data_IF_635034628693
#
_entry.id   IF_635034628693
#
_cell.length_a   1.000
_cell.length_b   1.000
_cell.length_c   1.000
_cell.angle_alpha   90.00
_cell.angle_beta   90.00
_cell.angle_gamma   90.00
#
_symmetry.space_group_name_H-M   'P 1'
#
loop_
_entity.id
_entity.type
_entity.pdbx_description
1 polymer ?
#
# COMPACT_ATOMS: atom_id res chain seq x y z
N UNK A 1 -43.10 -47.38 48.69
CA UNK A 1 -44.12 -46.63 49.19
C UNK A 1 -43.20 -45.69 49.30
N UNK A 2 -43.96 -44.24 48.63
CA UNK A 2 -43.75 -42.77 48.52
C UNK A 2 -42.64 -41.89 48.38
N UNK A 3 -42.22 -41.52 47.17
CA UNK A 3 -42.42 -40.35 46.15
C UNK A 3 -41.86 -39.33 47.28
N UNK A 4 -41.17 -38.53 46.17
CA UNK A 4 -40.95 -37.09 46.18
C UNK A 4 -39.71 -36.94 45.24
N UNK A 5 -40.26 -36.35 43.82
CA UNK A 5 -40.17 -36.02 42.97
C UNK A 5 -40.16 -34.32 42.78
N UNK A 6 -38.94 -33.74 42.96
CA UNK A 6 -38.60 -32.42 42.71
C UNK A 6 -38.84 -31.76 41.43
N UNK A 7 -39.48 -31.32 40.78
CA UNK A 7 -39.80 -30.87 39.05
C UNK A 7 -38.56 -29.62 38.96
N UNK A 8 -38.13 -29.86 37.89
CA UNK A 8 -37.18 -28.60 36.92
C UNK A 8 -38.65 -28.10 36.15
N UNK A 9 -38.63 -26.73 36.30
CA UNK A 9 -39.40 -26.35 35.22
C UNK A 9 -38.66 -26.49 34.10
N UNK A 10 -39.76 -26.50 32.88
CA UNK A 10 -39.52 -26.95 31.61
C UNK A 10 -39.52 -25.90 30.78
N UNK A 11 -38.04 -25.52 30.28
CA UNK A 11 -37.81 -24.12 29.38
C UNK A 11 -39.05 -24.41 28.17
N UNK A 12 -39.58 -23.15 27.63
CA UNK A 12 -40.55 -22.86 26.39
C UNK A 12 -39.52 -22.92 25.62
N UNK A 13 -39.98 -23.52 24.32
CA UNK A 13 -39.69 -23.20 22.66
C UNK A 13 -39.86 -21.76 22.48
N UNK A 14 -38.49 -21.06 22.02
CA UNK A 14 -38.60 -19.49 21.43
C UNK A 14 -39.19 -19.69 20.24
N UNK A 15 -39.79 -18.75 20.15
CA UNK A 15 -41.08 -18.30 19.05
C UNK A 15 -40.43 -17.88 18.43
N UNK A 16 -40.40 -17.82 16.80
CA UNK A 16 -40.25 -16.99 16.03
C UNK A 16 -40.06 -15.65 15.91
N UNK A 17 -39.24 -15.30 16.04
CA UNK A 17 -39.71 -13.34 15.79
C UNK A 17 -40.02 -12.83 14.34
N UNK A 18 -40.62 -12.78 14.06
CA UNK A 18 -41.64 -12.21 12.86
C UNK A 18 -40.36 -10.64 12.82
N UNK A 19 -39.96 -10.23 11.68
CA UNK A 19 -39.85 -8.90 11.32
C UNK A 19 -40.58 -7.52 11.02
N UNK A 20 -40.35 -7.10 12.13
CA UNK A 20 -41.01 -5.63 12.73
C UNK A 20 -41.39 -4.75 10.97
N UNK A 21 -42.48 -4.21 11.42
CA UNK A 21 -43.03 -3.60 10.08
C UNK A 21 -42.44 -2.62 9.64
N UNK A 22 -41.90 -2.41 8.77
CA UNK A 22 -41.06 -0.79 8.20
C UNK A 22 -42.10 0.46 8.52
N UNK A 23 -41.46 1.14 9.16
CA UNK A 23 -42.27 2.60 9.82
C UNK A 23 -42.82 2.87 8.50
N UNK A 24 -43.71 3.97 8.61
CA UNK A 24 -43.74 4.67 7.10
C UNK A 24 -43.44 5.54 6.26
N UNK A 25 -42.68 5.21 5.20
CA UNK A 25 -42.17 6.32 4.28
C UNK A 25 -42.10 7.86 4.81
N UNK A 26 -40.53 8.31 4.44
CA UNK A 26 -41.00 9.85 4.58
C UNK A 26 -41.39 10.00 3.29
N UNK A 27 -41.96 11.44 2.78
CA UNK A 27 -42.20 11.68 1.96
C UNK A 27 -40.94 12.16 0.57
N UNK A 28 -40.90 11.62 -0.57
CA UNK A 28 -39.93 11.57 -1.40
C UNK A 28 -40.16 13.56 -1.70
N UNK A 29 -38.98 14.33 -1.83
CA UNK A 29 -39.51 16.02 -1.84
C UNK A 29 -39.33 15.89 -3.96
N UNK A 30 -40.04 16.86 -4.24
CA UNK A 30 -39.68 16.48 -5.93
C UNK A 30 -38.56 17.18 -6.37
N UNK A 31 -37.78 16.93 -7.19
CA UNK A 31 -36.60 17.44 -8.08
C UNK A 31 -36.71 19.06 -8.15
N UNK A 32 -35.32 19.73 -7.33
CA UNK A 32 -36.05 21.51 -7.92
C UNK A 32 -36.00 21.56 -9.38
N UNK A 33 -36.61 22.47 -10.23
CA UNK A 33 -36.61 22.75 -11.57
C UNK A 33 -35.25 22.94 -11.56
N UNK A 34 -34.33 22.24 -12.69
CA UNK A 34 -33.14 22.79 -13.70
C UNK A 34 -33.28 24.20 -14.27
N UNK A 35 -33.18 25.35 -14.31
CA UNK A 35 -32.70 26.07 -15.68
C UNK A 35 -31.82 25.79 -16.01
N UNK A 36 -32.40 25.30 -17.01
CA UNK A 36 -31.35 25.17 -18.51
C UNK A 36 -31.30 26.72 -19.09
N UNK A 37 -30.06 27.18 -19.27
CA UNK A 37 -29.87 28.83 -19.77
C UNK A 37 -29.90 28.51 -21.38
N UNK A 38 -31.12 28.99 -21.32
CA UNK A 38 -31.42 29.02 -23.30
C UNK A 38 -29.87 29.47 -24.11
N UNK A 39 -30.46 29.01 -25.38
CA UNK A 39 -28.51 29.38 -26.11
C UNK A 39 -28.55 30.88 -26.47
N UNK A 40 -29.36 31.85 -26.64
CA UNK A 40 -29.19 32.94 -26.36
C UNK A 40 -28.35 33.85 -24.94
N UNK A 41 -28.10 32.94 -23.74
CA UNK A 41 -27.66 34.00 -22.83
C UNK A 41 -26.36 33.16 -23.17
N UNK A 42 -25.75 31.59 -23.63
CA UNK A 42 -24.64 31.26 -24.16
C UNK A 42 -23.93 32.35 -25.52
N UNK A 43 -24.89 32.70 -25.96
CA UNK A 43 -24.21 33.47 -27.46
C UNK A 43 -23.84 34.71 -26.65
N UNK A 44 -24.56 35.41 -26.08
CA UNK A 44 -24.12 37.00 -25.78
C UNK A 44 -22.89 36.91 -24.33
N UNK A 45 -22.84 35.96 -24.06
CA UNK A 45 -21.72 35.55 -23.16
C UNK A 45 -20.26 35.61 -23.92
N UNK A 46 -20.34 34.85 -24.96
CA UNK A 46 -18.79 34.83 -25.88
C UNK A 46 -18.93 35.78 -26.90
N UNK A 47 -20.20 36.65 -27.11
CA UNK A 47 -19.83 38.30 -28.17
C UNK A 47 -19.26 39.37 -27.10
N UNK A 48 -19.69 39.01 -25.92
CA UNK A 48 -19.01 40.22 -24.65
C UNK A 48 -17.39 39.97 -24.32
N UNK A 49 -16.82 38.45 -24.51
CA UNK A 49 -15.20 38.18 -24.74
C UNK A 49 -14.73 38.44 -25.33
N UNK A 50 -14.98 39.09 -26.44
CA UNK A 50 -14.85 39.62 -27.93
C UNK A 50 -14.09 41.10 -28.02
N UNK A 51 -14.86 41.66 -27.27
CA UNK A 51 -14.43 43.35 -26.40
C UNK A 51 -13.26 43.24 -25.50
N UNK A 52 -12.97 42.68 -24.86
CA UNK A 52 -11.24 43.36 -23.67
C UNK A 52 -9.88 42.64 -24.26
N UNK A 53 -9.86 42.77 -25.80
CA UNK A 53 -8.96 41.84 -26.34
C UNK A 53 -7.96 43.32 -26.79
N UNK A 54 -8.02 44.74 -27.22
CA UNK A 54 -7.25 45.54 -28.15
C UNK A 54 -6.40 46.92 -27.04
N UNK A 55 -6.33 46.43 -25.48
CA UNK A 55 -5.28 48.09 -25.10
C UNK A 55 -4.90 47.24 -24.05
N UNK A 56 -3.83 46.14 -24.52
CA UNK A 56 -2.37 45.75 -23.88
C UNK A 56 -1.62 45.53 -24.38
N UNK A 57 -1.16 45.73 -25.44
CA UNK A 57 -0.02 45.32 -26.72
C UNK A 57 1.19 46.03 -26.45
N UNK A 58 1.22 46.97 -25.40
CA UNK A 58 2.51 47.63 -25.81
C UNK A 58 3.26 48.08 -24.20
N UNK A 59 3.68 47.01 -23.54
CA UNK A 59 3.91 47.05 -22.39
C UNK A 59 5.36 45.68 -22.04
N UNK A 60 5.61 44.50 -23.30
CA UNK A 60 6.28 43.69 -23.12
C UNK A 60 7.54 43.54 -23.81
N UNK A 61 7.78 44.70 -24.18
CA UNK A 61 9.35 44.85 -24.85
C UNK A 61 10.36 45.91 -23.77
N UNK A 62 10.17 44.60 -22.98
CA UNK A 62 11.83 44.65 -21.78
C UNK A 62 11.57 44.38 -20.71
N UNK A 63 11.98 42.75 -20.50
CA UNK A 63 13.26 42.68 -20.48
C UNK A 63 13.94 41.39 -20.82
N UNK A 64 14.65 40.83 -21.85
CA UNK A 64 15.59 39.23 -21.63
C UNK A 64 16.59 39.61 -20.82
N UNK A 65 16.94 39.04 -19.91
CA UNK A 65 18.17 39.01 -19.31
C UNK A 65 19.22 38.52 -20.25
N UNK A 66 20.13 38.82 -20.41
CA UNK A 66 21.44 38.11 -21.69
C UNK A 66 21.69 36.77 -21.40
N UNK A 67 21.39 36.38 -22.10
CA UNK A 67 21.85 34.44 -22.26
C UNK A 67 22.31 33.99 -21.05
N UNK A 68 21.66 33.41 -19.89
CA UNK A 68 22.61 32.66 -19.38
C UNK A 68 23.69 31.76 -19.91
N UNK A 69 24.97 32.58 -19.62
CA UNK A 69 26.50 31.86 -20.10
C UNK A 69 26.44 30.32 -19.78
N UNK A 70 26.38 29.89 -21.06
CA UNK A 70 26.19 28.15 -20.41
C UNK A 70 27.44 28.01 -19.55
N UNK A 71 26.68 27.43 -18.38
CA UNK A 71 27.55 26.98 -17.34
C UNK A 71 28.43 25.68 -18.02
N UNK A 72 29.30 26.14 -17.41
CA UNK A 72 30.38 24.39 -18.29
C UNK A 72 29.84 23.14 -17.38
N UNK A 73 29.63 22.32 -18.29
CA UNK A 73 28.91 21.45 -18.10
C UNK A 73 30.25 20.65 -16.92
N UNK A 74 28.79 20.34 -15.81
CA UNK A 74 30.21 19.87 -14.48
C UNK A 74 30.67 18.66 -15.11
N UNK A 75 32.03 18.32 -14.35
CA UNK A 75 33.11 17.89 -14.94
C UNK A 75 32.11 15.79 -14.37
N UNK A 76 32.17 15.28 -15.46
CA UNK A 76 31.43 14.26 -15.72
C UNK A 76 32.31 13.30 -14.07
N UNK A 77 31.04 13.16 -13.32
CA UNK A 77 31.58 12.92 -12.19
C UNK A 77 32.31 11.09 -12.63
N UNK A 78 33.58 10.48 -11.78
CA UNK A 78 33.97 9.51 -12.38
C UNK A 78 32.91 8.56 -11.45
N UNK A 79 32.52 7.60 -12.68
CA UNK A 79 31.50 6.37 -11.96
C UNK A 79 33.01 5.72 -11.08
N UNK A 80 32.18 5.06 -9.69
CA UNK A 80 33.32 3.74 -8.93
C UNK A 80 33.04 2.92 -10.07
N UNK A 81 33.86 2.20 -10.70
CA UNK A 81 33.72 0.58 -10.72
C UNK A 81 33.05 -0.14 -10.46
N UNK A 82 32.06 -1.12 -11.21
CA UNK A 82 31.71 -2.15 -10.69
C UNK A 82 32.14 -3.18 -10.18
N UNK A 83 31.76 -3.62 -9.16
CA UNK A 83 32.35 -5.18 -8.63
C UNK A 83 31.29 -5.83 -8.32
N UNK A 84 32.25 -7.46 -8.35
CA UNK A 84 31.04 -8.46 -8.00
C UNK A 84 30.23 -8.71 -6.59
N UNK A 85 29.16 -8.34 -6.62
CA UNK A 85 28.28 -8.77 -5.33
C UNK A 85 27.74 -10.00 -5.07
N UNK A 86 27.96 -10.53 -4.16
CA UNK A 86 27.10 -11.97 -4.13
C UNK A 86 25.84 -11.79 -2.97
N UNK A 87 24.56 -12.34 -3.84
CA UNK A 87 23.22 -12.04 -2.48
C UNK A 87 22.63 -13.31 -3.11
N UNK A 88 22.17 -14.00 -1.71
CA UNK A 88 21.61 -15.16 -1.77
C UNK A 88 19.80 -14.27 -2.19
N UNK A 89 18.53 -14.24 -2.78
CA UNK A 89 18.08 -14.08 -3.49
C UNK A 89 16.93 -15.08 -3.71
N UNK A 90 15.65 -15.66 -2.87
CA UNK A 90 14.58 -16.46 -2.73
C UNK A 90 15.40 -17.77 -2.89
N UNK A 91 16.59 -17.69 -1.70
CA UNK A 91 16.95 -18.87 -2.18
C UNK A 91 18.07 -19.66 -3.22
N UNK A 92 18.39 -18.53 -3.93
CA UNK A 92 19.09 -18.71 -4.58
C UNK A 92 20.32 -17.79 -4.55
N UNK A 93 21.60 -18.05 -5.12
CA UNK A 93 22.97 -17.38 -5.03
C UNK A 93 23.33 -16.60 -6.70
N UNK A 94 23.20 -15.20 -6.79
CA UNK A 94 23.42 -14.35 -7.27
C UNK A 94 24.94 -13.57 -7.12
N UNK A 95 25.49 -13.67 -8.76
CA UNK A 95 26.57 -12.91 -8.33
C UNK A 95 26.70 -11.67 -9.12
N UNK A 96 26.70 -10.30 -9.26
CA UNK A 96 26.35 -8.86 -9.43
C UNK A 96 27.14 -8.07 -10.06
N UNK A 97 27.57 -7.87 -11.29
CA UNK A 97 28.44 -6.83 -11.42
C UNK A 97 27.86 -5.42 -10.99
N UNK A 98 28.08 -4.80 -9.75
CA UNK A 98 27.46 -3.58 -9.04
C UNK A 98 28.02 -2.16 -8.68
N UNK A 99 28.04 -0.75 -9.10
CA UNK A 99 28.83 0.12 -8.45
C UNK A 99 28.13 0.06 -7.11
N UNK A 100 28.98 0.08 -6.42
CA UNK A 100 28.90 0.74 -4.83
C UNK A 100 27.52 1.38 -4.18
N UNK A 101 27.12 2.17 -5.44
CA UNK A 101 25.47 3.16 -5.13
C UNK A 101 24.55 2.60 -5.61
N UNK A 102 24.84 1.06 -5.90
CA UNK A 102 23.37 0.77 -6.66
C UNK A 102 22.53 -0.05 -5.50
N UNK A 103 21.47 0.31 -5.07
CA UNK A 103 20.38 0.13 -4.24
C UNK A 103 20.10 -1.22 -4.28
N UNK A 104 19.62 -1.67 -3.01
CA UNK A 104 18.70 -3.16 -3.22
C UNK A 104 17.60 -3.16 -4.27
N UNK A 105 16.83 -2.15 -4.15
CA UNK A 105 15.71 -2.28 -4.68
C UNK A 105 16.36 -2.59 -6.65
N UNK A 106 17.31 -1.79 -6.92
CA UNK A 106 17.91 -1.68 -8.40
C UNK A 106 18.61 -3.04 -8.82
N UNK A 107 19.59 -3.57 -7.55
CA UNK A 107 20.53 -4.76 -8.11
C UNK A 107 18.87 -5.41 -7.99
N UNK A 108 17.67 -5.61 -7.52
CA UNK A 108 16.94 -7.06 -7.89
C UNK A 108 16.42 -6.44 -9.32
N UNK A 109 15.95 -5.72 -9.17
CA UNK A 109 14.72 -5.46 -10.73
C UNK A 109 15.72 -4.90 -11.68
N UNK A 110 16.93 -4.20 -11.84
CA UNK A 110 17.45 -3.89 -13.64
C UNK A 110 18.88 -5.25 -13.70
N UNK A 111 19.50 -5.58 -12.77
CA UNK A 111 20.76 -6.87 -12.34
C UNK A 111 20.02 -8.13 -12.62
N UNK A 112 19.21 -8.22 -11.08
CA UNK A 112 18.46 -9.70 -10.88
C UNK A 112 17.43 -10.49 -11.58
N UNK A 113 16.66 -8.92 -12.31
CA UNK A 113 15.62 -9.14 -13.26
C UNK A 113 14.09 -9.63 -12.54
N UNK A 114 14.40 -9.17 -10.82
CA UNK A 114 13.32 -9.58 -10.36
C UNK A 114 12.76 -8.35 -10.32
N UNK A 115 11.84 -8.43 -11.15
CA UNK A 115 10.68 -6.46 -11.21
C UNK A 115 9.77 -6.67 -10.08
N UNK A 116 9.34 -8.02 -9.40
CA UNK A 116 7.85 -7.99 -8.67
C UNK A 116 7.99 -6.68 -7.72
N UNK A 117 9.56 -6.36 -6.55
CA UNK A 117 9.61 -5.45 -6.34
C UNK A 117 9.59 -4.13 -6.84
N UNK A 118 8.93 -2.75 -6.38
CA UNK A 118 8.44 -1.74 -7.28
C UNK A 118 8.99 -0.53 -6.83
N UNK A 119 9.54 0.59 -7.95
CA UNK A 119 9.98 1.62 -7.45
C UNK A 119 8.84 2.61 -7.16
N UNK A 120 8.77 3.27 -6.22
CA UNK A 120 7.56 4.16 -5.99
C UNK A 120 7.89 5.47 -6.11
N UNK A 121 9.13 5.71 -4.55
CA UNK A 121 8.95 7.23 -4.59
C UNK A 121 10.62 7.43 -4.65
N UNK A 122 11.35 6.37 -4.04
CA UNK A 122 12.81 6.18 -4.40
C UNK A 122 13.66 7.02 -3.06
N UNK A 123 12.54 7.01 -2.25
CA UNK A 123 13.05 7.66 -0.65
C UNK A 123 12.46 7.41 0.47
N UNK A 124 12.11 6.17 0.50
CA UNK A 124 11.58 5.39 1.98
C UNK A 124 10.25 5.96 2.30
N UNK A 125 9.21 6.94 1.34
CA UNK A 125 8.31 7.16 1.62
C UNK A 125 6.45 6.13 1.10
N UNK A 126 6.96 4.92 0.47
CA UNK A 126 5.77 4.51 -0.25
C UNK A 126 5.75 3.14 0.37
N UNK A 127 6.78 2.84 1.03
CA UNK A 127 6.83 1.01 1.28
C UNK A 127 6.66 -0.36 0.02
N UNK A 128 6.42 0.58 -1.56
CA UNK A 128 6.39 -0.33 -2.58
C UNK A 128 7.57 -1.34 -2.88
N UNK A 129 8.76 -0.54 -2.10
CA UNK A 129 10.12 -1.21 -2.23
C UNK A 129 10.21 -2.58 -1.39
N UNK A 130 9.34 -2.65 -0.73
CA UNK A 130 9.88 -3.28 0.71
C UNK A 130 9.97 -5.20 0.24
N UNK A 131 10.83 -5.43 0.92
CA UNK A 131 11.45 -6.91 1.10
C UNK A 131 12.27 -7.43 2.29
N UNK A 132 12.05 -8.82 2.23
CA UNK A 132 12.56 -9.16 3.81
C UNK A 132 14.00 -9.39 3.62
N UNK A 133 14.39 -9.16 4.90
CA UNK A 133 16.06 -9.83 4.91
C UNK A 133 16.17 -9.89 6.03
N UNK A 134 16.69 -11.47 5.86
CA UNK A 134 17.05 -12.34 7.27
C UNK A 134 15.16 -12.01 7.74
N UNK A 135 14.32 -12.17 7.29
CA UNK A 135 12.80 -12.02 7.90
C UNK A 135 12.46 -10.99 7.93
N UNK A 136 13.07 -9.71 8.64
CA UNK A 136 13.17 -8.39 8.64
C UNK A 136 12.97 -7.30 7.33
N UNK A 137 11.27 -7.19 7.67
CA UNK A 137 10.75 -6.43 6.38
C UNK A 137 11.63 -4.65 6.18
N UNK A 138 12.27 -4.33 5.35
CA UNK A 138 12.68 -3.32 5.09
C UNK A 138 12.33 -2.69 3.78
N UNK A 139 12.67 -1.41 3.44
CA UNK A 139 12.59 -0.47 2.39
C UNK A 139 14.12 -0.59 1.29
N UNK A 140 13.92 -1.23 0.50
CA UNK A 140 15.07 -1.62 -0.62
C UNK A 140 15.82 -0.46 -1.46
N UNK A 141 14.73 0.58 -1.11
CA UNK A 141 15.62 1.80 -1.80
C UNK A 141 16.35 2.62 -0.94
N UNK A 142 16.33 2.16 0.22
CA UNK A 142 17.05 3.23 1.39
C UNK A 142 18.49 2.05 2.01
N UNK A 143 18.79 1.28 1.08
CA UNK A 143 20.35 0.15 1.41
C UNK A 143 20.80 0.15 -0.05
N UNK A 144 22.18 -0.39 0.30
CA UNK A 144 23.19 -0.08 -0.66
C UNK A 144 22.89 -2.11 -1.04
N UNK A 145 23.04 -2.45 -2.67
CA UNK A 145 23.40 -4.06 -2.78
C UNK A 145 24.23 -5.07 -1.76
N UNK A 146 25.63 -3.66 -1.88
CA UNK A 146 27.00 -4.14 -1.24
C UNK A 146 26.97 -4.80 0.58
N UNK A 147 25.85 -3.89 1.37
CA UNK A 147 25.72 -3.95 2.34
C UNK A 147 24.97 -5.55 2.66
N UNK A 148 24.60 -6.43 1.86
CA UNK A 148 23.71 -7.52 1.86
C UNK A 148 24.21 -8.63 1.65
N UNK A 149 25.67 -8.63 1.54
CA UNK A 149 25.83 -9.86 1.39
C UNK A 149 26.05 -11.22 2.32
N UNK A 150 25.94 -12.00 2.48
CA UNK A 150 25.87 -13.34 3.64
C UNK A 150 24.39 -13.44 4.06
N UNK A 151 23.54 -12.12 3.76
CA UNK A 151 22.00 -12.03 4.26
C UNK A 151 20.81 -12.83 3.05
N UNK A 152 19.59 -13.38 3.68
CA UNK A 152 19.17 -13.98 2.85
C UNK A 152 17.82 -13.04 2.53
N UNK A 153 17.54 -12.94 1.19
CA UNK A 153 16.92 -11.70 0.93
C UNK A 153 15.44 -12.60 0.01
N UNK A 154 14.35 -12.14 0.40
CA UNK A 154 13.18 -12.45 0.19
C UNK A 154 12.42 -11.42 -0.94
N UNK A 155 11.99 -11.66 -1.67
CA UNK A 155 10.98 -10.59 -2.58
C UNK A 155 9.65 -11.48 -2.71
N UNK A 156 8.76 -10.44 -3.41
CA UNK A 156 7.54 -11.05 -3.75
C UNK A 156 7.53 -12.19 -4.49
N UNK A 157 8.34 -12.53 -5.04
CA UNK A 157 8.25 -14.13 -6.25
C UNK A 157 8.96 -14.90 -4.85
N UNK A 158 9.59 -14.86 -4.05
CA UNK A 158 10.11 -15.83 -3.08
C UNK A 158 8.71 -16.41 -1.87
N UNK A 159 7.60 -15.50 -1.82
CA UNK A 159 6.40 -15.29 -1.25
C UNK A 159 5.93 -16.89 -1.43
N UNK A 160 5.84 -17.22 -2.93
CA UNK A 160 4.64 -18.33 -3.48
C UNK A 160 6.26 -19.94 -3.13
N UNK A 161 5.91 -20.66 -2.60
CA UNK A 161 6.81 -22.01 -3.11
C UNK A 161 5.89 -23.17 -3.74
N UNK A 162 6.92 -23.68 -4.70
CA UNK A 162 6.49 -24.71 -5.35
C UNK A 162 5.12 -24.76 -6.08
N UNK A 163 4.75 -23.55 -6.98
CA UNK A 163 3.55 -22.89 -7.35
C UNK A 163 2.32 -22.46 -6.50
N UNK A 164 2.27 -22.82 -5.13
CA UNK A 164 1.51 -22.53 -3.99
C UNK A 164 1.53 -21.49 -3.56
N UNK A 165 0.54 -20.04 -3.71
CA UNK A 165 0.54 -19.32 -2.89
C UNK A 165 0.47 -18.86 -1.44
N UNK A 166 1.64 -18.26 -0.87
CA UNK A 166 1.45 -18.07 0.81
C UNK A 166 0.06 -17.71 1.47
N UNK A 167 -0.26 -18.00 2.20
CA UNK A 167 -1.35 -17.59 2.75
C UNK A 167 -1.71 -15.93 2.98
N UNK A 168 -1.05 -15.14 2.91
CA UNK A 168 -1.08 -13.58 2.95
C UNK A 168 -1.43 -13.83 1.20
N UNK A 169 -0.92 -14.10 0.27
CA UNK A 169 -0.97 -14.07 -1.12
C UNK A 169 -2.66 -14.48 -1.67
N UNK A 170 -2.71 -15.66 -1.24
CA UNK A 170 -3.98 -15.86 -0.95
C UNK A 170 -4.78 -15.35 -0.64
N UNK A 171 -5.09 -14.84 0.81
CA UNK A 171 -5.91 -13.94 1.26
C UNK A 171 -6.37 -12.12 0.60
N UNK A 172 -5.00 -12.12 0.45
CA UNK A 172 -5.02 -10.66 -0.85
C UNK A 172 -6.17 -11.21 -1.98
N UNK A 173 -5.94 -12.26 -2.63
CA UNK A 173 -7.00 -12.52 -3.66
C UNK A 173 -8.20 -12.73 -3.32
N UNK A 174 -8.33 -13.46 -2.51
CA UNK A 174 -9.94 -13.50 -1.78
C UNK A 174 -10.53 -12.34 -1.42
N UNK A 175 -9.92 -11.31 -0.56
CA UNK A 175 -10.74 -10.15 -0.47
C UNK A 175 -10.43 -9.12 -0.99
N UNK A 176 -10.13 -9.23 -2.31
CA UNK A 176 -9.57 -7.94 -3.63
C UNK A 176 -8.97 -6.85 -3.34
N UNK A 177 -7.87 -7.09 -2.27
CA UNK A 177 -6.94 -6.36 -1.25
C UNK A 177 -5.39 -5.77 -2.52
N UNK A 178 -6.24 -5.69 -3.74
CA UNK A 178 -4.90 -4.74 -4.46
C UNK A 178 -6.32 -3.86 -5.56
N UNK A 179 -6.02 -3.29 -6.50
CA UNK A 179 -6.24 -2.87 -7.80
C UNK A 179 -5.58 -2.87 -9.34
N UNK A 180 -4.75 -1.88 -8.68
CA UNK A 180 -3.54 -1.76 -10.09
C UNK A 180 -2.06 -2.33 -10.04
N UNK A 181 -2.44 -3.15 -9.18
CA UNK A 181 -1.62 -4.00 -8.39
C UNK A 181 0.35 -3.31 -8.01
N UNK A 182 0.31 -2.16 -8.21
CA UNK A 182 1.67 -1.78 -8.16
C UNK A 182 2.38 -1.72 -6.35
N UNK A 183 1.32 -1.29 -5.72
CA UNK A 183 1.76 -1.50 -4.30
C UNK A 183 1.64 -2.35 -3.51
N UNK A 184 1.39 -3.70 -4.57
CA UNK A 184 0.78 -4.86 -3.64
C UNK A 184 1.78 -6.04 -3.29
N UNK A 185 3.37 -5.90 -4.13
CA UNK A 185 4.46 -6.60 -3.86
C UNK A 185 4.78 -6.06 -2.10
N UNK A 186 4.74 -4.91 -2.20
CA UNK A 186 4.99 -4.32 -0.74
C UNK A 186 3.84 -4.64 0.48
N UNK A 187 3.01 -4.73 0.56
CA UNK A 187 1.98 -4.77 0.81
C UNK A 187 1.91 -6.34 1.26
N UNK A 188 2.06 -7.43 0.73
CA UNK A 188 2.43 -8.74 0.69
C UNK A 188 3.78 -9.15 1.55
N UNK A 189 4.87 -8.09 1.39
CA UNK A 189 6.12 -8.48 1.87
C UNK A 189 6.05 -8.03 3.34
N UNK A 190 5.64 -6.62 3.50
CA UNK A 190 5.22 -6.24 4.98
C UNK A 190 3.82 -6.75 5.76
N UNK A 191 3.04 -7.11 5.33
CA UNK A 191 1.86 -8.06 6.01
C UNK A 191 2.65 -9.34 6.58
N UNK A 192 3.30 -10.42 5.74
CA UNK A 192 4.29 -11.33 6.03
C UNK A 192 4.84 -11.04 7.37
N UNK A 193 6.04 -10.15 7.45
CA UNK A 193 6.52 -9.85 8.33
C UNK A 193 5.79 -9.09 9.59
N UNK A 194 5.13 -8.22 9.20
CA UNK A 194 3.71 -7.86 10.30
C UNK A 194 3.04 -9.24 10.97
N UNK A 195 3.00 -10.23 10.65
CA UNK A 195 2.56 -11.42 11.18
C UNK A 195 3.29 -12.40 11.90
N UNK A 196 4.90 -12.30 11.90
CA UNK A 196 6.02 -12.65 12.42
C UNK A 196 6.30 -11.69 13.53
N UNK A 197 6.21 -10.67 13.42
CA UNK A 197 6.67 -9.65 14.57
C UNK A 197 5.68 -9.73 15.39
N UNK A 198 4.28 -9.23 15.20
CA UNK A 198 3.59 -9.87 16.46
C UNK A 198 3.43 -11.22 17.06
N UNK A 199 3.74 -12.40 15.88
CA UNK A 199 4.18 -13.66 16.41
C UNK A 199 5.12 -13.58 17.69
N UNK A 200 5.99 -12.61 17.91
CA UNK A 200 7.48 -12.98 18.25
C UNK A 200 7.10 -12.14 19.50
N UNK A 201 5.72 -11.45 19.52
CA UNK A 201 5.50 -10.34 20.63
C UNK A 201 5.87 -8.65 20.40
N UNK A 202 6.25 -8.63 19.21
CA UNK A 202 6.35 -6.99 19.05
C UNK A 202 5.30 -5.88 19.47
N UNK A 203 5.46 -5.08 19.74
CA UNK A 203 4.40 -4.14 19.76
C UNK A 203 4.18 -3.52 18.77
N UNK A 204 3.49 -2.12 19.00
CA UNK A 204 3.29 -1.27 18.02
C UNK A 204 2.68 0.11 18.45
N UNK A 205 2.63 1.15 17.81
CA UNK A 205 2.15 2.69 18.30
C UNK A 205 0.71 2.32 18.93
N UNK A 206 -0.13 1.47 18.30
CA UNK A 206 -1.12 1.11 18.78
C UNK A 206 -1.16 0.12 20.25
N UNK A 207 -0.44 -0.40 20.49
CA UNK A 207 -0.04 -1.13 21.83
C UNK A 207 -0.56 -0.49 23.05
N UNK A 208 -1.41 -0.64 23.33
CA UNK A 208 -1.71 0.20 24.72
C UNK A 208 -0.48 0.29 25.89
N UNK A 209 -0.06 -1.03 25.98
CA UNK A 209 1.44 -1.38 27.01
C UNK A 209 2.27 -1.97 25.54
N UNK A 210 3.53 -0.68 25.83
CA UNK A 210 4.22 -1.14 24.93
C UNK A 210 5.42 -2.43 25.91
N UNK A 211 5.22 -2.48 26.67
CA UNK A 211 6.11 -3.05 27.86
C UNK A 211 5.21 -4.54 27.82
N UNK A 212 4.51 -4.82 27.73
CA UNK A 212 3.76 -6.45 27.26
C UNK A 212 3.61 -6.83 25.80
N UNK A 213 3.43 -8.49 25.56
CA UNK A 213 2.93 -8.19 24.32
C UNK A 213 1.80 -8.34 23.84
N UNK A 214 1.53 -7.74 22.94
CA UNK A 214 -0.05 -7.62 22.66
C UNK A 214 -0.75 -8.57 22.51
N UNK A 215 -2.09 -8.84 23.15
CA UNK A 215 -3.06 -10.12 23.39
C UNK A 215 -3.64 -10.31 22.05
N UNK A 216 -3.98 -9.25 21.28
CA UNK A 216 -4.87 -9.60 19.89
C UNK A 216 -4.21 -8.82 18.64
N UNK A 217 -4.22 -9.26 17.75
CA UNK A 217 -3.81 -8.40 16.49
C UNK A 217 -5.01 -7.42 15.55
N UNK A 218 -5.41 -6.71 16.31
CA UNK A 218 -7.12 -6.20 16.50
C UNK A 218 -6.60 -5.38 14.84
N UNK A 219 -7.59 -4.95 14.28
CA UNK A 219 -7.61 -3.93 13.08
C UNK A 219 -6.79 -2.92 13.44
N UNK A 220 -6.79 -2.12 14.44
CA UNK A 220 -5.89 -0.69 14.47
C UNK A 220 -4.93 -1.35 14.65
N UNK A 221 -4.05 -2.21 15.06
CA UNK A 221 -2.55 -2.90 15.05
C UNK A 221 -2.27 -3.27 13.32
N UNK A 222 -2.99 -3.72 13.02
CA UNK A 222 -2.69 -3.96 11.33
C UNK A 222 -2.65 -2.43 10.39
N UNK A 223 -3.73 -2.12 10.77
CA UNK A 223 -3.62 -0.57 10.20
C UNK A 223 -2.09 0.13 10.65
N UNK A 224 -1.68 0.17 12.02
CA UNK A 224 -0.62 1.23 12.23
C UNK A 224 0.60 0.38 11.78
N UNK A 225 0.81 -0.99 12.06
CA UNK A 225 1.84 -1.66 11.40
C UNK A 225 2.02 -2.44 9.79
N UNK A 226 0.79 -1.53 9.53
CA UNK A 226 1.22 -1.38 7.65
C UNK A 226 1.23 -0.06 7.28
N UNK A 227 0.83 1.02 8.08
CA UNK A 227 0.84 2.23 7.43
C UNK A 227 2.36 2.93 6.78
N UNK A 228 3.42 2.09 6.56
CA UNK A 228 4.09 2.43 5.91
C UNK A 228 4.34 2.10 4.56
N UNK A 229 3.10 1.19 4.19
CA UNK A 229 2.96 1.32 2.70
C UNK A 229 1.59 1.64 2.28
N UNK A 230 1.96 2.42 1.23
CA UNK A 230 1.09 3.19 0.92
C UNK A 230 0.21 2.53 -0.37
N UNK A 231 -0.91 2.72 -0.48
CA UNK A 231 -1.95 2.42 -1.47
C UNK A 231 -2.60 3.62 -2.08
N UNK A 232 -2.39 4.27 -3.66
CA UNK A 232 -3.08 5.06 -3.90
C UNK A 232 -4.77 5.11 -4.17
N UNK A 233 -5.00 3.81 -4.60
CA UNK A 233 -6.33 2.47 -5.15
C UNK A 233 -7.12 3.00 -4.02
N UNK A 234 -6.44 3.10 -2.74
CA UNK A 234 -7.53 2.87 -1.57
C UNK A 234 -7.79 1.67 -1.03
N UNK A 235 -7.24 0.50 -1.73
CA UNK A 235 -7.43 -0.99 -0.67
C UNK A 235 -7.54 -1.11 0.69
N UNK A 236 -7.03 -0.03 1.15
CA UNK A 236 -6.80 -0.38 2.91
C UNK A 236 -7.93 -1.16 3.50
N UNK A 237 -8.81 -1.16 3.30
CA UNK A 237 -10.02 -1.43 4.15
C UNK A 237 -10.20 -3.26 4.22
N UNK A 238 -9.79 -3.98 2.11
CA UNK A 238 -9.98 -4.93 2.18
C UNK A 238 -8.04 -5.79 2.40
N UNK A 239 -7.19 -4.77 2.35
CA UNK A 239 -5.74 -5.03 2.62
C UNK A 239 -6.10 -5.31 4.08
N UNK A 240 -6.06 -4.89 5.21
CA UNK A 240 -6.91 -5.25 6.69
C UNK A 240 -7.36 -6.01 6.48
N UNK A 241 -8.84 -6.49 5.76
CA UNK A 241 -9.86 -7.78 6.38
C UNK A 241 -8.49 -8.91 5.80
N UNK A 242 -7.94 -9.05 4.55
CA UNK A 242 -6.75 -10.50 3.89
C UNK A 242 -6.09 -10.41 5.35
N UNK A 243 -5.14 -9.70 5.70
CA UNK A 243 -4.30 -9.84 6.87
C UNK A 243 -4.68 -10.45 7.85
N UNK A 244 -6.01 -9.92 8.69
CA UNK A 244 -6.40 -10.81 9.49
C UNK A 244 -7.01 -12.40 9.41
N UNK A 245 -7.63 -12.15 7.78
CA UNK A 245 -8.11 -14.25 7.54
C UNK A 245 -6.48 -14.62 7.40
N UNK A 246 -5.51 -14.10 6.93
CA UNK A 246 -4.27 -15.08 6.56
C UNK A 246 -3.44 -15.13 8.15
N UNK A 247 -3.95 -14.27 9.33
CA UNK A 247 -3.68 -14.40 10.87
C UNK A 247 -4.34 -15.49 11.41
N UNK A 248 -5.69 -15.54 11.20
CA UNK A 248 -6.19 -16.42 11.20
C UNK A 248 -6.57 -17.88 10.96
N UNK A 249 -6.06 -17.82 9.65
CA UNK A 249 -5.50 -19.29 9.12
C UNK A 249 -3.87 -20.08 9.50
N UNK A 250 -3.13 -18.86 9.96
CA UNK A 250 -1.66 -19.13 10.76
C UNK A 250 -1.61 -19.63 12.24
N UNK A 251 -3.07 -20.09 12.69
CA UNK A 251 -2.84 -20.37 13.87
C UNK A 251 -3.79 -21.87 14.08
#
# INVERSE_FOLDING_TARGET
MSSDRSDSPSAEPARDAAPSPLGPGHPVAPPLPHDTPSSAARRRFLQSAAAAATVSAASHVHSQPPHAAAQPAAPRRDTAPAQPVRLDINGRAYTLQLEPRVTLLDALREYAGLTGTKKGCDRGQCGACTVLVDGRRINACLTLAVMHEGERITTVEGLARDGVLSPVQRAFVEYDAFQCGYCTSGQLCSATALLDEFAAGAGSAATDDVRRRPARLSDDEIRERMSGNLCRCGAYPNIVAAVRAAHAAHG
#
